data_IF_258431013762
#
_entry.id   IF_258431013762
#
_cell.length_a   1.000
_cell.length_b   1.000
_cell.length_c   1.000
_cell.angle_alpha   90.00
_cell.angle_beta   90.00
_cell.angle_gamma   90.00
#
_symmetry.space_group_name_H-M   'P 1'
#
loop_
_entity.id
_entity.type
_entity.pdbx_description
1 polymer ?
#
# COMPACT_ATOMS: atom_id res chain seq x y z
N UNK A 1 26.43 32.23 30.30
CA UNK A 1 26.01 32.07 29.69
C UNK A 1 26.11 30.75 29.17
N UNK A 2 27.18 29.94 29.25
CA UNK A 2 27.36 28.40 29.34
C UNK A 2 26.08 27.43 29.83
N UNK A 3 25.68 28.26 31.27
CA UNK A 3 24.58 27.31 31.65
C UNK A 3 23.71 27.02 31.46
N UNK A 4 23.03 28.46 31.06
CA UNK A 4 21.38 28.75 30.19
C UNK A 4 21.11 27.58 29.36
N UNK A 5 22.41 27.50 27.66
CA UNK A 5 22.41 26.42 27.06
C UNK A 5 21.94 24.95 27.31
N UNK A 6 23.18 24.34 28.24
CA UNK A 6 23.04 23.25 28.91
C UNK A 6 21.69 23.06 29.65
N UNK A 7 20.79 24.29 30.47
CA UNK A 7 19.74 23.70 30.61
C UNK A 7 18.65 23.84 29.77
N UNK A 8 18.36 24.63 28.70
CA UNK A 8 18.01 24.38 27.75
C UNK A 8 17.56 23.20 26.68
N UNK A 9 18.94 22.31 26.45
CA UNK A 9 19.35 21.01 25.83
C UNK A 9 18.51 20.04 26.83
N UNK A 10 18.38 20.43 28.06
CA UNK A 10 18.61 19.09 29.07
C UNK A 10 16.65 19.12 29.35
N UNK A 11 16.59 20.38 28.66
CA UNK A 11 14.60 20.51 29.19
C UNK A 11 13.81 20.05 27.87
N UNK A 12 15.11 19.75 26.88
CA UNK A 12 13.86 19.60 25.16
C UNK A 12 14.23 17.95 25.56
N UNK A 13 15.40 17.36 25.80
CA UNK A 13 15.77 16.15 25.77
C UNK A 13 14.86 15.31 26.40
N UNK A 14 13.99 16.18 27.86
CA UNK A 14 13.14 14.96 28.58
C UNK A 14 11.62 15.45 27.99
N UNK A 15 11.32 16.59 27.11
CA UNK A 15 10.58 16.85 26.47
C UNK A 15 10.01 15.70 25.54
N UNK A 16 11.58 15.50 24.80
CA UNK A 16 11.26 14.79 23.26
C UNK A 16 11.18 13.16 24.02
N UNK A 17 12.19 12.93 25.12
CA UNK A 17 11.66 11.45 25.64
C UNK A 17 10.29 11.05 26.31
N UNK A 18 9.39 12.44 26.74
CA UNK A 18 8.51 12.14 27.25
C UNK A 18 7.25 12.05 26.08
N UNK A 19 7.36 12.85 24.95
CA UNK A 19 6.87 12.56 23.53
C UNK A 19 6.86 11.06 22.45
N UNK A 20 8.15 10.83 23.06
CA UNK A 20 8.65 9.68 22.32
C UNK A 20 7.23 8.33 23.08
N UNK A 21 7.80 8.27 24.56
CA UNK A 21 6.95 7.33 25.01
C UNK A 21 5.54 7.51 24.61
N UNK A 22 4.86 8.74 24.52
CA UNK A 22 3.23 8.63 24.49
C UNK A 22 3.59 8.18 22.76
N UNK A 23 3.91 8.47 22.35
CA UNK A 23 3.73 8.00 20.94
C UNK A 23 4.33 6.88 20.45
N UNK A 24 5.29 6.75 21.28
CA UNK A 24 5.62 4.33 20.53
C UNK A 24 3.97 3.58 21.03
N UNK A 25 4.27 3.10 19.73
CA UNK A 25 2.73 2.03 19.68
C UNK A 25 3.57 0.87 20.69
N UNK A 26 2.83 -0.12 21.37
CA UNK A 26 2.61 -0.95 22.12
C UNK A 26 3.51 -1.97 21.55
N UNK A 27 4.25 -3.00 21.76
CA UNK A 27 4.77 -4.38 21.08
C UNK A 27 3.69 -5.17 20.36
N UNK A 28 2.84 -5.02 21.52
CA UNK A 28 1.78 -6.15 20.48
C UNK A 28 0.97 -5.41 19.61
N UNK A 29 0.52 -4.27 18.76
CA UNK A 29 0.36 -3.87 17.83
C UNK A 29 1.17 -3.80 17.03
N UNK A 30 2.29 -3.78 17.14
CA UNK A 30 3.40 -3.64 15.90
C UNK A 30 3.71 -5.02 15.74
N UNK A 31 3.32 -5.95 16.53
CA UNK A 31 3.21 -7.34 16.14
C UNK A 31 1.69 -7.89 15.23
N UNK A 32 0.98 -7.47 15.33
CA UNK A 32 -0.51 -7.75 14.96
C UNK A 32 -0.33 -6.80 13.72
N UNK A 33 -0.10 -5.48 13.49
CA UNK A 33 0.38 -5.34 12.08
C UNK A 33 1.25 -5.92 11.09
N UNK A 34 2.29 -6.67 11.70
CA UNK A 34 3.17 -6.99 10.76
C UNK A 34 2.40 -8.30 10.29
N UNK A 35 1.99 -9.17 11.36
CA UNK A 35 1.18 -10.34 11.17
C UNK A 35 -0.11 -10.39 10.13
N UNK A 36 -0.73 -9.14 10.65
CA UNK A 36 -1.32 -9.10 9.28
C UNK A 36 -1.28 -8.69 8.25
N UNK A 37 -0.11 -7.95 7.70
CA UNK A 37 0.97 -7.69 6.45
C UNK A 37 1.32 -8.59 5.92
N UNK A 38 1.86 -9.82 6.73
CA UNK A 38 2.42 -11.04 6.25
C UNK A 38 1.28 -11.94 5.66
N UNK A 39 0.05 -11.81 6.33
CA UNK A 39 -1.33 -12.78 6.25
C UNK A 39 -2.24 -12.26 4.99
N UNK A 40 -1.91 -10.95 4.72
CA UNK A 40 -2.20 -10.28 3.37
C UNK A 40 -1.55 -10.29 2.40
N UNK A 41 0.07 -10.13 2.46
CA UNK A 41 0.84 -10.95 1.67
C UNK A 41 1.21 -11.88 0.96
N UNK A 42 0.56 -12.95 1.59
CA UNK A 42 0.46 -14.66 1.31
C UNK A 42 -0.67 -14.61 0.39
N UNK A 43 -1.77 -14.10 1.05
CA UNK A 43 -3.20 -13.86 -0.11
C UNK A 43 -2.86 -13.53 -1.65
N UNK A 44 -2.26 -12.03 -0.97
CA UNK A 44 -1.84 -11.72 -2.51
C UNK A 44 -0.73 -12.88 -3.27
N UNK A 45 0.53 -13.29 -2.98
CA UNK A 45 1.51 -14.32 -3.78
C UNK A 45 0.35 -15.36 -4.16
N UNK A 46 -0.66 -15.71 -3.49
CA UNK A 46 -1.61 -17.36 -3.80
C UNK A 46 -2.43 -16.94 -4.95
N UNK A 47 -2.76 -15.32 -5.43
CA UNK A 47 -3.78 -15.46 -6.32
C UNK A 47 -3.28 -15.91 -7.90
N UNK A 48 -4.33 -16.59 -8.51
CA UNK A 48 -3.62 -17.22 -9.56
C UNK A 48 -3.88 -16.34 -10.86
N UNK A 49 -3.15 -16.94 -11.95
CA UNK A 49 -3.12 -16.29 -13.04
C UNK A 49 -4.73 -16.51 -13.55
N UNK A 50 -5.06 -15.20 -13.97
CA UNK A 50 -6.24 -14.73 -14.96
C UNK A 50 -6.20 -13.41 -15.75
N UNK A 51 -7.54 -13.53 -16.36
CA UNK A 51 -7.46 -11.94 -17.51
C UNK A 51 -8.06 -10.82 -16.70
N UNK A 52 -6.85 -9.95 -16.69
CA UNK A 52 -7.87 -8.68 -16.66
C UNK A 52 -8.38 -7.76 -17.75
N UNK A 53 -9.48 -7.37 -17.24
CA UNK A 53 -10.28 -6.58 -18.52
C UNK A 53 -10.87 -4.97 -17.87
N UNK A 54 -10.62 -4.65 -19.01
CA UNK A 54 -10.64 -3.22 -18.56
C UNK A 54 -12.38 -2.78 -17.87
N UNK A 55 -13.03 -3.23 -17.84
CA UNK A 55 -14.17 -3.11 -16.96
C UNK A 55 -14.11 -3.13 -15.74
N UNK A 56 -12.91 -3.74 -15.13
CA UNK A 56 -13.11 -3.61 -13.71
C UNK A 56 -12.95 -2.54 -13.58
N UNK A 57 -12.12 -1.48 -14.00
CA UNK A 57 -11.56 -0.15 -13.82
C UNK A 57 -12.26 0.63 -14.77
N UNK A 58 -13.21 0.90 -15.20
CA UNK A 58 -13.99 1.40 -16.35
C UNK A 58 -14.17 2.79 -15.83
N UNK A 59 -14.39 3.27 -14.86
CA UNK A 59 -14.69 4.88 -14.39
C UNK A 59 -13.22 5.44 -14.42
N UNK A 60 -11.92 4.98 -13.82
CA UNK A 60 -10.68 4.86 -14.16
C UNK A 60 -9.96 5.32 -15.57
N UNK A 61 -10.23 4.26 -16.09
CA UNK A 61 -10.03 4.25 -17.72
C UNK A 61 -10.35 5.47 -18.53
N UNK A 62 -12.09 5.48 -18.13
CA UNK A 62 -12.35 6.47 -18.94
C UNK A 62 -12.11 8.20 -18.53
N UNK A 63 -11.60 7.76 -16.92
CA UNK A 63 -11.20 9.85 -16.48
C UNK A 63 -9.99 9.79 -17.11
N UNK A 64 -8.79 8.66 -17.51
CA UNK A 64 -7.67 8.80 -18.33
C UNK A 64 -7.59 9.26 -19.38
N UNK A 65 -9.21 9.00 -20.36
CA UNK A 65 -9.26 9.16 -21.48
C UNK A 65 -8.93 7.94 -22.38
N UNK A 66 -8.59 6.67 -22.09
CA UNK A 66 -8.50 5.60 -22.44
C UNK A 66 -9.50 4.73 -23.00
N UNK A 67 -10.64 5.13 -23.39
CA UNK A 67 -12.10 4.23 -22.95
C UNK A 67 -12.33 3.25 -24.58
N UNK A 68 -11.49 4.13 -25.63
CA UNK A 68 -10.95 3.16 -26.40
C UNK A 68 -10.05 2.39 -26.74
N UNK A 69 -9.33 1.87 -25.62
CA UNK A 69 -7.72 1.72 -25.83
C UNK A 69 -7.56 -0.05 -25.45
N UNK A 70 -7.15 -0.85 -25.97
CA UNK A 70 -6.84 -2.37 -25.93
C UNK A 70 -5.94 -2.22 -24.97
N UNK A 71 -6.53 -2.58 -23.29
CA UNK A 71 -5.89 -1.71 -21.89
C UNK A 71 -5.65 -3.75 -21.50
N UNK A 72 -6.23 -4.49 -21.61
CA UNK A 72 -6.71 -5.93 -21.40
C UNK A 72 -5.24 -6.58 -21.45
N UNK A 73 -5.30 -7.25 -20.43
CA UNK A 73 -4.06 -8.51 -19.87
C UNK A 73 -3.91 -9.83 -19.25
N UNK A 74 -2.92 -10.27 -19.38
CA UNK A 74 -3.19 -11.49 -18.42
C UNK A 74 -2.48 -11.62 -17.20
N UNK A 75 -3.37 -10.98 -16.40
CA UNK A 75 -2.59 -10.84 -14.64
C UNK A 75 -1.10 -12.10 -14.13
N UNK A 76 -0.36 -11.72 -13.81
CA UNK A 76 0.21 -13.00 -13.38
C UNK A 76 0.59 -12.56 -11.91
N UNK A 77 0.90 -13.59 -10.84
CA UNK A 77 0.94 -13.25 -9.41
C UNK A 77 2.27 -12.48 -9.08
N UNK A 78 2.88 -11.18 -8.53
CA UNK A 78 3.41 -9.97 -8.22
C UNK A 78 4.54 -10.70 -8.36
N UNK A 79 5.68 -9.99 -8.63
CA UNK A 79 7.37 -10.48 -8.72
C UNK A 79 7.72 -10.10 -7.60
N UNK A 80 7.31 -9.53 -6.36
CA UNK A 80 7.37 -9.62 -4.59
C UNK A 80 6.36 -8.92 -4.47
N UNK A 81 6.18 -9.30 -3.12
CA UNK A 81 5.23 -8.61 -1.84
C UNK A 81 6.20 -8.27 -0.68
N UNK A 82 6.49 -6.98 -0.47
CA UNK A 82 7.22 -6.87 0.67
C UNK A 82 6.50 -5.93 1.77
N UNK A 83 6.59 -6.09 2.96
CA UNK A 83 6.53 -4.98 4.24
C UNK A 83 7.39 -3.63 3.88
N UNK A 84 6.80 -2.79 3.74
CA UNK A 84 7.64 -1.28 3.34
C UNK A 84 6.95 -0.29 4.51
N UNK A 85 7.20 1.10 4.61
CA UNK A 85 6.72 2.28 5.10
C UNK A 85 7.61 2.03 6.86
N UNK A 86 6.90 3.00 7.50
CA UNK A 86 7.31 2.86 8.81
C UNK A 86 7.50 1.84 9.32
N UNK A 87 6.61 0.39 8.95
CA UNK A 87 7.14 -0.46 10.02
C UNK A 87 7.94 -1.14 9.88
N UNK A 88 8.31 -0.98 8.33
CA UNK A 88 9.51 -1.44 8.18
C UNK A 88 11.08 -1.16 8.57
N UNK A 89 10.68 0.22 8.56
CA UNK A 89 12.19 0.98 9.00
C UNK A 89 11.62 1.04 10.54
N UNK A 90 10.66 0.80 11.83
CA UNK A 90 10.67 0.53 13.09
C UNK A 90 10.10 1.91 13.34
N UNK A 91 9.36 2.67 13.09
CA UNK A 91 9.87 4.14 12.69
C UNK A 91 8.10 4.63 13.33
N UNK A 92 7.14 3.52 13.33
CA UNK A 92 5.83 3.59 13.71
C UNK A 92 5.26 4.54 15.18
N UNK A 93 4.18 5.18 15.02
CA UNK A 93 3.62 6.25 15.85
C UNK A 93 2.46 5.95 15.85
N UNK A 94 1.66 6.82 17.19
CA UNK A 94 0.31 6.25 17.48
C UNK A 94 -0.23 8.14 16.74
N UNK A 95 -1.39 8.04 17.05
CA UNK A 95 -2.62 6.43 16.44
C UNK A 95 -2.09 6.04 15.22
N UNK A 96 -1.74 6.09 14.28
CA UNK A 96 -1.86 4.82 13.58
C UNK A 96 -0.53 4.17 13.46
N UNK A 97 -1.22 2.34 13.53
CA UNK A 97 -0.40 1.83 13.60
C UNK A 97 -0.82 1.19 12.10
N UNK A 98 -0.22 1.16 10.87
CA UNK A 98 -0.35 0.57 9.55
C UNK A 98 1.04 0.24 9.02
N UNK A 99 0.70 -0.84 8.04
CA UNK A 99 1.28 -1.40 7.47
C UNK A 99 1.49 -1.37 6.33
N UNK A 100 2.56 -0.71 5.27
CA UNK A 100 2.40 -0.74 3.73
C UNK A 100 2.83 -1.93 3.21
N UNK A 101 2.45 -2.23 2.10
CA UNK A 101 2.75 -3.19 1.41
C UNK A 101 3.14 -2.68 0.19
N UNK A 102 4.39 -3.26 -0.25
CA UNK A 102 5.14 -2.96 -1.43
C UNK A 102 4.75 -4.42 -2.51
N UNK A 103 3.97 -4.02 -3.54
CA UNK A 103 3.83 -5.02 -4.22
C UNK A 103 4.03 -4.57 -5.84
N UNK A 104 5.26 -5.55 -6.17
CA UNK A 104 6.11 -5.41 -7.42
C UNK A 104 5.18 -6.26 -8.72
N UNK A 105 4.60 -5.49 -9.56
CA UNK A 105 3.78 -6.04 -10.71
C UNK A 105 4.81 -6.38 -11.48
N UNK A 106 4.90 -8.04 -12.17
CA UNK A 106 5.77 -8.45 -13.36
C UNK A 106 5.48 -7.88 -14.45
N UNK A 107 6.89 -7.92 -15.52
CA UNK A 107 7.25 -7.10 -16.74
C UNK A 107 6.02 -7.59 -17.48
N UNK A 108 5.99 -8.77 -17.57
CA UNK A 108 5.30 -9.86 -18.34
C UNK A 108 3.61 -9.12 -18.62
N UNK A 109 3.22 -8.48 -17.64
CA UNK A 109 1.48 -7.93 -17.36
C UNK A 109 1.89 -6.94 -18.33
N UNK A 110 2.83 -5.72 -18.77
CA UNK A 110 3.24 -4.73 -19.22
C UNK A 110 3.56 -4.63 -21.19
N UNK A 111 3.33 -3.95 -21.77
CA UNK A 111 3.84 -3.56 -23.10
C UNK A 111 5.03 -3.26 -22.76
N UNK A 112 6.49 -2.51 -23.18
CA UNK A 112 7.08 -1.71 -23.38
C UNK A 112 6.64 -0.57 -23.74
N UNK A 113 5.38 -0.08 -24.46
CA UNK A 113 5.24 1.42 -24.84
C UNK A 113 4.02 2.09 -23.80
N UNK A 114 3.57 1.48 -22.69
CA UNK A 114 3.03 1.00 -21.90
C UNK A 114 2.70 2.56 -21.12
N UNK A 115 4.60 3.18 -20.91
CA UNK A 115 4.96 4.19 -20.33
C UNK A 115 3.79 5.57 -21.28
N UNK A 116 3.41 5.45 -22.06
CA UNK A 116 2.64 6.53 -23.11
C UNK A 116 1.42 6.83 -22.64
N UNK A 117 1.35 7.94 -23.22
CA UNK A 117 -0.48 7.96 -22.45
C UNK A 117 -1.24 7.25 -21.62
N UNK A 118 -0.48 7.67 -20.16
CA UNK A 118 -0.89 6.87 -18.97
C UNK A 118 -1.15 5.55 -19.08
N UNK A 119 -1.25 4.20 -19.90
CA UNK A 119 -1.25 3.37 -19.96
C UNK A 119 -0.95 2.55 -19.04
N UNK A 120 -0.32 2.50 -18.69
CA UNK A 120 0.43 2.16 -17.42
C UNK A 120 -0.15 2.42 -15.88
N UNK A 121 -0.83 3.80 -16.05
CA UNK A 121 -1.38 3.90 -15.06
C UNK A 121 -2.63 3.07 -14.99
N UNK A 122 -3.49 3.12 -15.96
CA UNK A 122 -4.78 2.10 -15.92
C UNK A 122 -4.14 0.69 -15.73
N UNK A 123 -3.40 0.23 -16.35
CA UNK A 123 -3.18 -1.29 -16.12
C UNK A 123 -2.76 -1.42 -14.88
N UNK A 124 -2.23 -0.42 -13.84
CA UNK A 124 -1.50 -0.27 -12.42
C UNK A 124 -2.80 -0.60 -11.67
N UNK A 125 -3.76 0.35 -12.16
CA UNK A 125 -5.33 0.11 -11.58
C UNK A 125 -5.96 -1.12 -11.82
N UNK A 126 -6.01 -1.50 -13.39
CA UNK A 126 -6.56 -2.71 -13.57
C UNK A 126 -5.80 -3.83 -12.91
N UNK A 127 -4.38 -4.08 -12.82
CA UNK A 127 -4.11 -5.07 -11.87
C UNK A 127 -4.64 -5.18 -10.14
N UNK A 128 -4.74 -3.84 -9.59
CA UNK A 128 -5.52 -4.01 -8.02
C UNK A 128 -6.75 -4.19 -7.90
N UNK A 129 -7.34 -3.93 -9.53
CA UNK A 129 -8.98 -4.32 -9.00
C UNK A 129 -8.86 -5.76 -9.22
N UNK A 130 -7.49 -6.78 -9.97
CA UNK A 130 -7.68 -7.89 -9.56
C UNK A 130 -7.84 -8.38 -8.48
N UNK A 131 -6.67 -7.79 -8.08
CA UNK A 131 -6.06 -8.11 -6.38
C UNK A 131 -7.52 -7.68 -5.13
N UNK A 132 -7.45 -6.75 -5.89
CA UNK A 132 -9.01 -6.50 -4.66
C UNK A 132 -10.02 -7.45 -4.52
N UNK A 133 -10.18 -7.85 -6.01
CA UNK A 133 -11.63 -9.19 -5.82
C UNK A 133 -10.57 -10.27 -5.41
N UNK A 134 -9.59 -10.78 -5.59
CA UNK A 134 -9.14 -12.12 -4.79
C UNK A 134 -9.65 -11.76 -3.11
N UNK A 135 -8.94 -11.10 -2.79
CA UNK A 135 -8.93 -10.27 -1.28
C UNK A 135 -10.33 -10.57 -0.45
N UNK A 136 -11.41 -10.05 -1.37
CA UNK A 136 -12.70 -9.76 -1.33
C UNK A 136 -13.51 -11.13 -0.60
N UNK A 137 -12.83 -12.58 -1.47
CA UNK A 137 -12.99 -13.42 -1.28
C UNK A 137 -12.69 -14.28 -0.43
N UNK A 138 -11.55 -13.79 -0.04
CA UNK A 138 -11.11 -14.42 1.97
C UNK A 138 -11.77 -13.97 2.76
N UNK A 139 -11.83 -14.96 3.62
CA UNK A 139 -12.20 -14.63 4.80
C UNK A 139 -11.94 -13.92 5.60
N UNK A 140 -10.32 -13.92 5.41
CA UNK A 140 -9.96 -12.90 6.54
C UNK A 140 -9.86 -12.09 6.52
N UNK A 141 -10.29 -11.00 5.59
CA UNK A 141 -10.17 -10.12 5.16
C UNK A 141 -11.62 -9.20 5.58
N UNK A 142 -12.00 -8.38 5.89
CA UNK A 142 -12.70 -7.70 6.62
C UNK A 142 -13.68 -6.65 5.78
N UNK A 143 -12.59 -5.74 5.95
CA UNK A 143 -13.17 -4.94 5.10
C UNK A 143 -12.00 -4.12 3.86
N UNK A 144 -12.13 -3.55 2.60
CA UNK A 144 -11.11 -3.00 1.54
C UNK A 144 -11.84 -1.74 1.15
N UNK A 145 -11.47 -0.62 1.42
CA UNK A 145 -11.26 0.82 0.75
C UNK A 145 -10.17 1.35 -0.23
N UNK A 146 -10.96 1.72 -1.22
CA UNK A 146 -9.81 2.53 -2.12
C UNK A 146 -9.32 4.08 -1.30
N UNK A 147 -8.55 4.08 -2.13
CA UNK A 147 -7.97 5.84 -1.67
C UNK A 147 -6.34 5.65 -2.68
N UNK A 148 -5.69 6.84 -2.19
CA UNK A 148 -4.99 7.54 -3.42
C UNK A 148 -3.21 7.40 -2.54
N UNK A 149 -2.70 7.49 -3.11
CA UNK A 149 -0.82 7.44 -2.30
C UNK A 149 -0.97 8.52 -2.54
N UNK A 150 -0.53 9.40 -1.20
CA UNK A 150 -0.15 10.86 -1.18
C UNK A 150 -1.10 11.74 -2.15
N UNK A 151 -2.71 11.62 -2.04
CA UNK A 151 -3.10 12.52 -2.89
C UNK A 151 -3.38 12.60 -4.20
N UNK A 152 -2.16 11.98 -4.66
CA UNK A 152 -2.50 11.71 -6.11
C UNK A 152 -3.32 10.66 -6.62
N UNK A 153 -3.98 11.31 -7.19
CA UNK A 153 -5.34 10.44 -8.29
C UNK A 153 -5.23 9.48 -8.99
N UNK A 154 -3.77 9.49 -9.93
CA UNK A 154 -3.45 8.41 -10.85
C UNK A 154 -2.62 7.72 -10.17
N UNK A 155 -1.93 7.36 -8.76
CA UNK A 155 -2.05 6.81 -7.69
C UNK A 155 -3.17 5.73 -6.84
N UNK A 156 -3.67 4.75 -7.40
CA UNK A 156 -4.80 4.65 -6.39
C UNK A 156 -3.94 3.14 -5.52
N UNK A 157 -4.67 3.21 -4.60
CA UNK A 157 -4.15 1.94 -3.69
C UNK A 157 -5.37 1.50 -2.71
N UNK A 158 -4.83 0.58 -2.30
CA UNK A 158 -6.12 -0.26 -1.52
C UNK A 158 -5.88 -0.67 -0.22
N UNK A 159 -6.59 0.22 0.98
CA UNK A 159 -6.56 -0.29 2.05
C UNK A 159 -7.42 -1.16 2.81
N UNK A 160 -6.66 -2.17 2.97
CA UNK A 160 -7.57 -3.39 3.57
C UNK A 160 -6.98 -3.19 5.14
N UNK A 161 -8.18 -3.86 5.82
CA UNK A 161 -8.54 -4.10 7.14
C UNK A 161 -8.67 -6.09 7.54
N UNK A 162 -7.76 -6.53 7.67
CA UNK A 162 -8.10 -7.58 8.03
C UNK A 162 -8.83 -8.34 9.00
N UNK A 163 -9.13 -9.20 9.44
CA UNK A 163 -10.16 -9.79 10.61
C UNK A 163 -9.13 -10.61 11.75
#
# INVERSE_FOLDING_TARGET
MATAAAAGERSFDRKLSLLLKEARPSASAVRTAAEAADAVAELIKKIPEQQATPEAARGFVRDLGLASEKLGFTFKPPAVVQVAGSLAAGTLARPDVTADLLVRLPKECFHEKDFLNHRYHAKRCLYLCVIEKNLKSSRKIHKISWSTFQDEARKPVLHVYPG
#
